data_IF_239610857433
#
_entry.id   IF_239610857433
#
_cell.length_a   1.000
_cell.length_b   1.000
_cell.length_c   1.000
_cell.angle_alpha   90.00
_cell.angle_beta   90.00
_cell.angle_gamma   90.00
#
_symmetry.space_group_name_H-M   'P 1'
#
loop_
_entity.id
_entity.type
_entity.pdbx_description
1 polymer ?
#
# COMPACT_ATOMS: atom_id res chain seq x y z
N UNK A 1 -1.67 -3.80 -5.52
CA UNK A 1 -1.28 -2.12 -4.96
C UNK A 1 0.08 -1.76 -4.89
N UNK A 2 -0.02 -0.55 -5.26
CA UNK A 2 1.04 0.13 -5.78
C UNK A 2 1.76 0.73 -4.56
N UNK A 3 3.01 0.81 -3.65
CA UNK A 3 3.46 1.45 -2.73
C UNK A 3 5.21 2.59 -3.34
N UNK A 4 5.33 3.69 -2.63
CA UNK A 4 6.54 4.29 -2.91
C UNK A 4 7.25 3.84 -2.15
N UNK A 5 7.29 3.38 -0.72
CA UNK A 5 8.19 3.50 0.14
C UNK A 5 8.35 1.40 -0.14
N UNK A 6 9.37 1.11 0.56
CA UNK A 6 9.65 -0.64 0.19
C UNK A 6 8.67 -1.39 1.53
N UNK A 7 8.51 -0.68 2.46
CA UNK A 7 7.00 -1.42 3.10
C UNK A 7 5.88 -0.67 3.23
N UNK A 8 5.18 -1.72 3.21
CA UNK A 8 3.67 -1.50 3.39
C UNK A 8 3.46 -0.97 4.37
N UNK A 9 1.64 -0.46 4.41
CA UNK A 9 1.17 -0.25 5.96
C UNK A 9 0.82 1.58 6.14
N UNK A 10 1.96 2.18 5.54
CA UNK A 10 1.96 3.89 5.84
C UNK A 10 1.77 3.98 7.19
N UNK A 11 1.14 4.72 7.61
CA UNK A 11 1.28 5.35 8.83
C UNK A 11 0.66 4.64 10.17
N UNK A 12 0.07 3.48 9.72
CA UNK A 12 0.06 2.50 11.00
C UNK A 12 1.51 1.89 11.39
N UNK A 13 2.80 1.46 10.56
CA UNK A 13 4.02 1.03 10.27
C UNK A 13 4.80 2.91 10.97
N UNK A 14 4.52 3.84 10.24
CA UNK A 14 5.90 4.71 10.61
C UNK A 14 5.10 6.12 11.30
N UNK A 15 3.49 6.48 11.43
CA UNK A 15 2.96 7.11 12.03
C UNK A 15 2.86 7.18 13.97
N UNK A 16 2.05 6.04 13.84
CA UNK A 16 1.64 5.17 15.07
C UNK A 16 2.65 5.12 15.96
N UNK A 17 2.73 6.00 17.12
CA UNK A 17 3.72 6.09 18.03
C UNK A 17 4.38 4.28 18.80
N UNK A 18 5.66 4.59 19.27
CA UNK A 18 6.32 3.36 19.30
C UNK A 18 5.69 2.77 20.46
N UNK A 19 4.95 3.60 21.78
CA UNK A 19 4.72 3.47 23.10
C UNK A 19 2.97 3.05 22.77
N UNK A 20 2.47 2.76 21.40
CA UNK A 20 1.01 2.83 21.20
C UNK A 20 1.26 1.08 20.19
N UNK A 21 1.83 0.42 20.40
CA UNK A 21 1.47 -1.08 19.67
C UNK A 21 0.73 -1.33 19.17
N UNK A 22 -0.35 -1.78 20.25
CA UNK A 22 -1.84 -1.51 20.21
C UNK A 22 -2.44 -1.58 19.20
N UNK A 23 -2.18 -0.51 18.40
CA UNK A 23 -2.83 0.38 17.20
C UNK A 23 -2.38 -0.14 15.95
N UNK A 24 -0.82 -1.14 15.95
CA UNK A 24 -0.16 -1.85 15.24
C UNK A 24 -0.30 -3.08 14.66
N UNK A 25 -1.97 -3.62 15.71
CA UNK A 25 -2.09 -4.89 15.43
C UNK A 25 -2.94 -5.27 14.20
N UNK A 26 -3.62 -4.12 13.56
CA UNK A 26 -4.48 -3.92 12.51
C UNK A 26 -3.20 -4.40 11.17
N UNK A 27 -2.27 -4.28 10.82
CA UNK A 27 -1.49 -4.67 10.35
C UNK A 27 -1.49 -6.36 9.73
N UNK A 28 -1.96 -7.32 10.92
CA UNK A 28 -2.49 -8.81 11.01
C UNK A 28 -3.70 -8.48 9.35
N UNK A 29 -4.85 -8.22 9.54
CA UNK A 29 -5.87 -7.97 8.57
C UNK A 29 -5.07 -7.75 7.23
N UNK A 30 -4.41 -6.61 7.15
CA UNK A 30 -3.80 -6.38 5.84
C UNK A 30 -3.00 -7.44 5.20
N UNK A 31 -1.99 -8.26 6.25
CA UNK A 31 -1.49 -9.56 6.09
C UNK A 31 -2.22 -10.65 5.31
N UNK A 32 -3.07 -10.78 6.16
CA UNK A 32 -4.23 -11.99 5.53
C UNK A 32 -4.84 -11.55 4.25
N UNK A 33 -5.04 -9.88 4.12
CA UNK A 33 -5.52 -9.69 2.69
C UNK A 33 -4.35 -9.97 1.43
N UNK A 34 -3.43 -9.57 1.63
CA UNK A 34 -1.95 -9.92 1.27
C UNK A 34 -1.75 -11.50 0.44
N UNK A 35 -1.92 -12.08 1.23
CA UNK A 35 -1.93 -13.88 1.20
C UNK A 35 -3.93 -14.56 0.20
N UNK A 36 -4.04 -13.72 0.01
CA UNK A 36 -5.35 -13.72 -1.05
C UNK A 36 -4.36 -14.17 -2.86
N UNK A 37 -5.05 -15.26 -3.09
CA UNK A 37 -4.97 -15.19 -4.66
C UNK A 37 -5.50 -13.77 -5.13
N UNK A 38 -4.42 -13.38 -6.72
CA UNK A 38 -4.84 -12.03 -7.47
C UNK A 38 -4.35 -10.75 -6.51
N UNK A 39 -3.99 -10.72 -5.46
CA UNK A 39 -3.66 -9.63 -4.56
C UNK A 39 -1.64 -9.75 -4.97
N UNK A 40 -1.51 -8.73 -5.41
CA UNK A 40 -0.35 -8.35 -5.65
C UNK A 40 0.99 -7.14 -5.17
N UNK A 41 1.33 -6.94 -4.32
CA UNK A 41 2.15 -5.87 -3.60
C UNK A 41 3.48 -5.53 -4.60
N UNK A 42 3.19 -3.72 -4.69
CA UNK A 42 4.75 -3.61 -5.93
C UNK A 42 5.17 -1.84 -5.13
N UNK A 43 6.06 -2.64 -3.97
CA UNK A 43 6.58 -1.46 -3.04
C UNK A 43 7.96 -1.09 -4.03
N UNK A 44 8.64 0.32 -3.84
CA UNK A 44 9.65 1.15 -4.65
C UNK A 44 8.69 1.51 -6.07
N UNK A 45 7.65 1.80 -5.88
CA UNK A 45 6.70 2.42 -6.97
C UNK A 45 6.39 3.71 -6.48
N UNK A 46 6.63 4.56 -7.42
CA UNK A 46 5.77 5.98 -6.82
C UNK A 46 5.06 6.46 -8.32
N UNK A 47 3.65 6.71 -8.04
CA UNK A 47 2.66 7.22 -8.67
C UNK A 47 3.05 8.53 -9.37
N UNK A 48 3.57 8.78 -10.37
CA UNK A 48 3.57 10.13 -10.59
C UNK A 48 4.81 10.75 -11.06
N UNK A 49 6.03 9.59 -10.97
CA UNK A 49 7.42 9.64 -11.13
C UNK A 49 7.87 8.26 -11.94
N UNK A 50 7.46 7.01 -11.27
CA UNK A 50 7.91 5.47 -12.23
C UNK A 50 6.57 5.49 -12.85
N UNK A 51 5.68 5.65 -12.93
CA UNK A 51 4.54 5.16 -13.43
C UNK A 51 3.64 6.62 -13.40
N UNK A 52 2.79 6.58 -14.23
CA UNK A 52 1.82 7.87 -14.54
C UNK A 52 0.48 7.18 -14.45
N UNK A 53 -1.04 8.03 -14.06
CA UNK A 53 -2.12 8.01 -14.14
C UNK A 53 -2.55 7.57 -14.98
N UNK A 54 -1.88 8.36 -16.20
CA UNK A 54 -2.57 7.59 -17.81
C UNK A 54 -2.30 5.86 -17.39
N UNK A 55 -1.01 5.54 -17.34
CA UNK A 55 -0.45 4.03 -17.72
C UNK A 55 -1.56 2.89 -16.67
N UNK A 56 -1.99 3.88 -15.61
CA UNK A 56 -2.56 3.23 -14.71
C UNK A 56 -4.20 2.96 -15.33
N UNK A 57 -4.73 3.96 -15.73
CA UNK A 57 -6.11 4.26 -16.33
C UNK A 57 -6.52 3.26 -17.97
N UNK A 58 -4.96 2.84 -18.58
CA UNK A 58 -4.84 2.07 -19.22
C UNK A 58 -4.45 0.40 -19.15
N UNK A 59 -4.16 0.12 -17.90
CA UNK A 59 -3.42 -1.43 -17.56
C UNK A 59 -5.20 -1.98 -16.41
N UNK A 60 -5.36 -1.47 -15.97
CA UNK A 60 -6.41 -1.36 -15.41
C UNK A 60 -8.11 -0.96 -14.98
N UNK A 61 -8.58 -1.51 -14.74
CA UNK A 61 -10.55 -1.24 -15.08
C UNK A 61 -10.91 0.20 -14.03
N UNK A 62 -10.11 -0.10 -13.23
CA UNK A 62 -10.67 1.09 -12.23
C UNK A 62 -9.24 0.83 -11.06
N UNK A 63 -8.95 2.34 -10.61
CA UNK A 63 -7.73 2.86 -10.35
C UNK A 63 -8.35 3.47 -8.55
N UNK A 64 -7.57 3.27 -7.50
CA UNK A 64 -8.26 3.53 -6.16
C UNK A 64 -6.69 4.19 -5.87
N UNK A 65 -6.88 5.41 -5.23
CA UNK A 65 -5.83 6.45 -4.64
C UNK A 65 -6.15 6.54 -3.28
N UNK A 66 -5.38 5.86 -2.57
CA UNK A 66 -5.02 5.63 -1.27
C UNK A 66 -3.71 6.31 -0.77
N UNK A 67 -3.35 7.52 -0.83
CA UNK A 67 -2.14 8.30 -0.65
C UNK A 67 -2.01 9.05 0.39
N UNK A 68 -2.72 8.99 1.86
CA UNK A 68 -2.86 9.42 2.77
C UNK A 68 -2.44 8.78 3.94
#
# INVERSE_FOLDING_TARGET
MFERLPTPWGLVRLGVAPDHPKLKTVSRAFERIAEKPGFRFLGNVEIGRDLHHSDLMRLYDAVVYAVG
#
